data_IF_599065470533
#
_entry.id   IF_599065470533
#
_cell.length_a   1.000
_cell.length_b   1.000
_cell.length_c   1.000
_cell.angle_alpha   90.00
_cell.angle_beta   90.00
_cell.angle_gamma   90.00
#
_symmetry.space_group_name_H-M   'P 1'
#
loop_
_entity.id
_entity.type
_entity.pdbx_description
1 polymer ?
#
# COMPACT_ATOMS: atom_id res chain seq x y z
N UNK A 1 -22.34 -8.54 -8.43
CA UNK A 1 -21.19 -7.70 -7.40
C UNK A 1 -20.62 -8.77 -6.98
N UNK A 2 -19.01 -8.77 -7.69
CA UNK A 2 -18.08 -9.70 -7.84
C UNK A 2 -17.22 -9.37 -6.26
N UNK A 3 -17.50 -8.82 -5.11
CA UNK A 3 -16.90 -8.11 -4.34
C UNK A 3 -17.85 -8.58 -3.22
N UNK A 4 -19.10 -9.15 -3.52
CA UNK A 4 -20.25 -9.90 -2.43
C UNK A 4 -19.06 -10.85 -1.76
N UNK A 5 -18.92 -10.93 -0.83
CA UNK A 5 -17.56 -11.11 0.43
C UNK A 5 -18.80 -12.45 1.01
N UNK A 6 -19.11 -13.62 0.31
CA UNK A 6 -19.68 -15.00 1.30
C UNK A 6 -18.37 -15.58 1.87
N UNK A 7 -17.85 -14.89 2.43
CA UNK A 7 -16.20 -14.85 2.23
C UNK A 7 -15.96 -16.05 4.04
N UNK A 8 -15.31 -16.87 3.52
CA UNK A 8 -14.49 -17.53 4.96
C UNK A 8 -13.42 -16.44 5.32
N UNK A 9 -13.35 -16.54 6.53
CA UNK A 9 -12.16 -15.41 6.55
C UNK A 9 -10.88 -16.94 7.56
N UNK A 10 -9.54 -16.36 6.84
CA UNK A 10 -8.27 -17.46 7.14
C UNK A 10 -7.69 -15.95 7.89
N UNK A 11 -6.79 -16.84 9.22
CA UNK A 11 -6.13 -15.93 9.53
C UNK A 11 -4.47 -16.89 9.33
N UNK A 12 -3.27 -15.76 9.57
CA UNK A 12 -2.01 -16.37 9.65
C UNK A 12 -1.24 -15.53 11.32
N UNK A 13 -0.29 -16.08 11.48
CA UNK A 13 0.57 -15.02 12.50
C UNK A 13 2.00 -15.04 11.89
N UNK A 14 2.34 -13.22 11.45
CA UNK A 14 3.16 -12.94 11.17
C UNK A 14 4.60 -13.19 12.14
N UNK A 15 5.21 -14.36 12.04
CA UNK A 15 6.23 -14.72 13.84
C UNK A 15 7.63 -13.86 13.86
N UNK A 16 7.91 -13.61 12.83
CA UNK A 16 9.55 -12.93 12.81
C UNK A 16 9.42 -10.95 12.16
N UNK A 17 10.62 -10.74 11.98
CA UNK A 17 10.46 -9.31 11.51
C UNK A 17 10.99 -9.04 9.74
N UNK A 18 10.56 -9.94 9.31
CA UNK A 18 10.85 -10.61 7.62
C UNK A 18 9.44 -10.26 7.35
N UNK A 19 8.22 -9.89 8.19
CA UNK A 19 6.88 -9.58 7.58
C UNK A 19 5.82 -10.85 6.91
N UNK A 20 6.94 -11.83 6.85
CA UNK A 20 6.53 -13.52 6.21
C UNK A 20 4.96 -13.53 6.87
N UNK A 21 4.30 -13.94 5.82
CA UNK A 21 3.13 -15.24 6.49
C UNK A 21 2.51 -16.02 5.51
N UNK A 22 2.12 -16.98 5.95
CA UNK A 22 1.82 -17.96 4.55
C UNK A 22 0.56 -18.66 5.69
N UNK A 23 -0.56 -18.53 4.82
CA UNK A 23 -1.92 -19.63 5.02
C UNK A 23 -1.78 -20.93 4.17
N UNK A 24 -1.93 -21.82 4.50
CA UNK A 24 -1.91 -23.08 4.10
C UNK A 24 -3.54 -23.24 4.35
N UNK A 25 -3.88 -24.48 3.46
CA UNK A 25 -4.98 -25.36 3.17
C UNK A 25 -6.32 -24.69 2.92
N UNK A 26 -6.42 -23.53 2.75
CA UNK A 26 -7.33 -22.38 2.36
C UNK A 26 -8.10 -23.49 0.64
N UNK A 27 -9.64 -23.24 0.93
CA UNK A 27 -9.89 -23.55 -0.21
C UNK A 27 -11.16 -22.07 -0.77
N UNK A 28 -10.36 -21.86 -2.04
CA UNK A 28 -10.99 -20.00 -2.51
C UNK A 28 -12.12 -20.76 -3.24
N UNK A 29 -13.26 -19.81 -3.46
CA UNK A 29 -14.29 -19.77 -4.27
C UNK A 29 -14.19 -18.56 -5.46
N UNK A 30 -13.24 -17.80 -5.25
CA UNK A 30 -12.77 -16.56 -6.14
C UNK A 30 -11.66 -16.39 -6.43
N UNK A 31 -11.19 -16.19 -7.05
CA UNK A 31 -9.90 -15.70 -7.71
C UNK A 31 -9.74 -14.44 -6.97
N UNK A 32 -10.07 -13.92 -6.43
CA UNK A 32 -9.87 -12.32 -6.01
C UNK A 32 -9.66 -12.58 -4.67
N UNK A 33 -8.94 -12.02 -3.32
CA UNK A 33 -8.81 -11.80 -2.33
C UNK A 33 -8.92 -10.40 -1.47
N UNK A 34 -8.97 -10.17 -0.52
CA UNK A 34 -9.22 -9.25 0.18
C UNK A 34 -8.48 -9.66 1.92
N UNK A 35 -6.87 -8.66 1.54
CA UNK A 35 -6.12 -9.10 2.38
C UNK A 35 -6.02 -7.68 3.92
N UNK A 36 -5.60 -8.44 4.84
CA UNK A 36 -6.18 -7.40 6.15
C UNK A 36 -4.42 -7.78 6.97
N UNK A 37 -3.96 -6.71 6.94
CA UNK A 37 -2.80 -7.04 8.14
C UNK A 37 -2.49 -5.78 9.24
N UNK A 38 -2.39 -6.45 10.59
CA UNK A 38 -2.47 -5.66 11.72
C UNK A 38 -0.81 -5.76 12.10
N UNK A 39 0.06 -4.96 12.38
CA UNK A 39 0.90 -5.31 12.75
C UNK A 39 2.05 -4.07 13.03
N UNK A 40 3.34 -3.99 13.86
CA UNK A 40 4.29 -3.27 14.05
C UNK A 40 5.19 -3.27 12.38
N UNK A 41 5.76 -1.39 12.12
CA UNK A 41 6.69 -1.39 11.14
C UNK A 41 7.72 -0.72 11.29
N UNK A 42 8.56 -1.14 10.49
CA UNK A 42 10.10 -0.11 10.71
C UNK A 42 9.77 0.85 9.97
N UNK A 43 9.90 2.37 10.82
CA UNK A 43 9.68 3.38 10.10
C UNK A 43 11.04 4.04 9.42
N UNK A 44 11.53 3.70 8.26
CA UNK A 44 12.94 3.99 7.34
C UNK A 44 13.37 5.73 7.26
N UNK A 45 12.27 6.45 7.75
CA UNK A 45 12.82 7.83 7.90
C UNK A 45 13.48 7.84 9.04
N UNK A 46 13.01 7.64 10.25
CA UNK A 46 13.11 7.28 11.58
C UNK A 46 14.54 6.68 11.80
N UNK A 47 14.60 5.34 11.49
CA UNK A 47 15.54 4.39 11.36
C UNK A 47 15.19 3.76 12.94
N UNK A 48 13.88 3.47 12.96
CA UNK A 48 13.34 2.98 14.29
C UNK A 48 11.91 2.14 14.07
N UNK A 49 12.15 0.93 15.15
CA UNK A 49 10.51 -0.12 14.78
C UNK A 49 9.24 1.05 15.55
N UNK A 50 7.98 0.87 14.96
CA UNK A 50 6.89 1.60 15.81
C UNK A 50 6.39 1.30 16.83
N UNK A 51 5.71 1.98 17.72
CA UNK A 51 5.74 2.21 19.10
C UNK A 51 4.08 1.42 19.00
N UNK A 52 3.32 1.38 18.32
CA UNK A 52 1.94 1.01 18.20
C UNK A 52 1.71 0.29 16.61
N UNK A 53 0.77 -0.60 16.43
CA UNK A 53 0.28 -1.44 15.32
C UNK A 53 -0.22 -0.60 13.84
N UNK A 54 -0.33 -0.65 13.17
CA UNK A 54 -1.03 -0.13 11.55
C UNK A 54 -1.77 -0.99 11.17
N UNK A 55 -2.96 -0.78 10.37
CA UNK A 55 -3.65 -1.48 9.47
C UNK A 55 -3.52 -0.89 8.00
N UNK A 56 -2.90 -2.36 7.60
CA UNK A 56 -3.08 -2.17 6.08
C UNK A 56 -3.88 -2.97 5.05
N UNK A 57 -4.30 -2.96 4.04
CA UNK A 57 -4.96 -3.59 3.55
C UNK A 57 -4.39 -4.03 1.63
N UNK A 58 -4.88 -5.08 1.23
CA UNK A 58 -4.67 -5.23 -0.17
C UNK A 58 -5.76 -6.07 -0.66
N UNK A 59 -6.12 -5.58 -2.53
CA UNK A 59 -7.14 -6.68 -3.15
C UNK A 59 -5.82 -7.43 -4.32
N UNK A 60 -6.14 -8.24 -4.58
CA UNK A 60 -4.93 -8.95 -4.98
C UNK A 60 -6.14 -10.29 -6.14
N UNK A 61 -5.45 -10.37 -7.40
CA UNK A 61 -5.69 -11.61 -8.08
C UNK A 61 -5.08 -12.92 -7.60
N UNK A 62 -5.25 -14.18 -7.08
CA UNK A 62 -4.12 -15.25 -6.50
C UNK A 62 -3.74 -15.91 -7.96
N UNK A 63 -4.47 -15.51 -9.30
CA UNK A 63 -3.97 -16.42 -9.93
C UNK A 63 -2.96 -15.89 -10.93
N UNK A 64 -2.64 -14.38 -10.83
CA UNK A 64 -1.48 -13.43 -10.97
C UNK A 64 -0.29 -13.73 -10.30
N UNK A 65 -0.50 -13.53 -9.12
CA UNK A 65 1.10 -13.22 -8.37
C UNK A 65 0.70 -14.57 -7.33
N UNK A 66 2.32 -14.84 -7.43
CA UNK A 66 2.89 -16.30 -6.79
C UNK A 66 3.17 -15.54 -5.22
N UNK A 67 3.40 -14.27 -4.91
CA UNK A 67 3.73 -13.77 -4.01
C UNK A 67 2.87 -12.57 -3.85
N UNK A 68 2.37 -12.24 -2.54
CA UNK A 68 1.72 -11.10 -2.40
C UNK A 68 2.30 -9.95 -1.23
N UNK A 69 2.33 -9.31 -1.75
CA UNK A 69 2.82 -7.84 -0.46
C UNK A 69 2.02 -6.92 -0.11
N UNK A 70 1.78 -6.91 1.08
CA UNK A 70 0.63 -5.67 1.42
C UNK A 70 1.73 -4.40 2.11
N UNK A 71 1.56 -3.35 1.09
CA UNK A 71 2.25 -2.08 1.41
C UNK A 71 1.40 -1.10 1.51
N UNK A 72 2.28 0.29 1.55
CA UNK A 72 1.27 1.39 1.66
C UNK A 72 0.70 1.63 0.45
N UNK A 73 1.01 1.35 -0.50
CA UNK A 73 0.46 1.33 -2.14
C UNK A 73 -0.78 0.77 -2.16
N UNK A 74 -0.82 -0.83 -1.72
CA UNK A 74 -2.44 -1.61 -1.99
C UNK A 74 -2.74 -1.19 -0.71
N UNK A 75 -2.69 -0.32 0.19
CA UNK A 75 -3.48 0.13 0.84
C UNK A 75 -3.97 1.07 -0.01
N UNK A 76 -3.62 1.99 -0.60
CA UNK A 76 -4.31 2.99 -0.97
C UNK A 76 -4.89 2.70 -1.99
N UNK A 77 -4.75 2.06 -2.85
CA UNK A 77 -5.39 1.59 -4.09
C UNK A 77 -6.88 0.87 -4.11
N UNK A 78 -6.90 0.08 -2.69
CA UNK A 78 -7.94 -0.99 -2.63
C UNK A 78 -9.50 -0.20 -2.61
N UNK A 79 -9.28 0.87 -1.80
CA UNK A 79 -10.61 1.44 -1.97
C UNK A 79 -11.31 2.01 -3.51
N UNK A 80 -10.85 2.36 -3.57
CA UNK A 80 -10.11 2.90 -5.56
C UNK A 80 -10.49 1.70 -6.07
N UNK A 81 -10.15 0.72 -6.22
CA UNK A 81 -10.33 -0.54 -7.00
C UNK A 81 -11.83 -1.01 -6.55
N UNK A 82 -12.06 -1.23 -4.97
CA UNK A 82 -13.20 -1.61 -4.93
C UNK A 82 -14.44 -0.47 -5.75
N UNK A 83 -14.28 0.59 -5.72
CA UNK A 83 -15.28 1.61 -6.16
C UNK A 83 -15.18 1.60 -7.82
N UNK A 84 -14.39 1.12 -8.80
CA UNK A 84 -14.15 1.03 -9.46
C UNK A 84 -14.85 -0.07 -10.34
N UNK A 85 -14.35 -0.96 -9.63
CA UNK A 85 -15.31 -2.49 -10.10
C UNK A 85 -17.33 -2.37 -9.58
N UNK A 86 -17.60 -1.61 -8.10
CA UNK A 86 -18.80 -1.24 -7.93
C UNK A 86 -19.80 -0.71 -8.90
N UNK A 87 -19.05 0.50 -9.71
CA UNK A 87 -19.79 1.75 -9.73
C UNK A 87 -19.64 1.96 -11.05
N UNK A 88 -18.11 1.66 -11.72
CA UNK A 88 -18.07 1.72 -12.88
C UNK A 88 -17.91 0.28 -14.26
N UNK A 89 -18.22 -0.92 -12.98
CA UNK A 89 -17.87 -2.47 -13.84
C UNK A 89 -16.79 -2.50 -14.40
N UNK A 90 -15.71 -2.17 -13.95
CA UNK A 90 -14.61 -2.42 -14.58
C UNK A 90 -14.15 -4.08 -13.86
N UNK A 91 -13.58 -5.08 -14.63
CA UNK A 91 -12.69 -6.23 -14.44
C UNK A 91 -11.76 -5.77 -13.36
N UNK A 92 -11.31 -6.60 -12.27
CA UNK A 92 -10.45 -6.31 -11.55
C UNK A 92 -8.92 -5.80 -11.99
N UNK A 93 -8.58 -6.29 -12.98
CA UNK A 93 -7.00 -6.26 -13.80
C UNK A 93 -7.22 -4.63 -14.39
N UNK A 94 -8.28 -3.88 -15.01
CA UNK A 94 -8.73 -3.04 -15.50
C UNK A 94 -8.57 -1.98 -14.24
N UNK A 95 -9.55 -2.23 -13.02
CA UNK A 95 -9.28 -1.05 -11.77
C UNK A 95 -8.38 -0.58 -11.23
N UNK A 96 -7.14 -1.91 -11.02
CA UNK A 96 -5.71 -1.76 -10.71
C UNK A 96 -5.27 -1.36 -11.38
N UNK A 97 -5.00 -1.44 -12.93
CA UNK A 97 -4.22 -0.64 -13.60
C UNK A 97 -4.64 0.97 -13.45
N UNK A 98 -6.59 1.15 -13.66
CA UNK A 98 -6.67 2.11 -13.50
C UNK A 98 -6.03 3.37 -12.49
N UNK A 99 -6.47 2.52 -10.89
CA UNK A 99 -6.04 3.10 -9.57
C UNK A 99 -4.30 3.35 -9.64
N UNK A 100 -3.58 2.80 -9.95
CA UNK A 100 -2.25 2.36 -10.14
C UNK A 100 -1.60 3.52 -10.45
N UNK A 101 -2.49 4.08 -11.88
CA UNK A 101 -2.12 5.21 -12.40
C UNK A 101 -2.17 6.46 -11.68
N UNK A 102 -3.78 6.74 -11.29
CA UNK A 102 -4.55 7.81 -10.58
C UNK A 102 -3.42 7.85 -9.28
N UNK A 103 -2.75 6.91 -8.30
CA UNK A 103 -2.12 7.39 -7.15
C UNK A 103 -0.93 7.61 -7.58
N UNK A 104 0.15 7.17 -9.02
CA UNK A 104 1.48 7.27 -9.09
C UNK A 104 1.16 8.98 -9.48
N UNK A 105 0.29 9.27 -10.03
CA UNK A 105 0.05 10.60 -11.09
C UNK A 105 -0.07 11.59 -10.10
N UNK A 106 -0.46 11.69 -8.30
CA UNK A 106 -0.59 11.88 -6.92
C UNK A 106 0.51 12.54 -6.98
N UNK A 107 1.83 11.84 -7.21
CA UNK A 107 3.58 12.09 -7.01
C UNK A 107 4.20 12.41 -8.39
N UNK A 108 3.82 12.78 -9.31
CA UNK A 108 3.72 13.57 -10.81
C UNK A 108 5.01 12.07 -11.07
N UNK A 109 4.72 11.04 -11.24
CA UNK A 109 5.04 9.88 -11.35
C UNK A 109 4.72 9.17 -12.58
N UNK A 110 5.19 8.83 -13.74
CA UNK A 110 4.95 8.38 -15.04
C UNK A 110 5.41 7.07 -15.42
N UNK A 111 5.95 6.65 -14.46
CA UNK A 111 6.70 5.39 -15.20
C UNK A 111 5.91 3.98 -14.83
N UNK A 112 6.05 3.22 -15.90
CA UNK A 112 5.55 1.55 -15.72
C UNK A 112 5.84 1.19 -14.86
N UNK A 113 5.49 0.44 -13.69
CA UNK A 113 5.64 -0.61 -12.77
C UNK A 113 4.65 -1.81 -12.52
N UNK A 114 5.08 -2.46 -11.85
CA UNK A 114 4.69 -4.05 -11.88
C UNK A 114 3.26 -3.50 -10.86
N UNK A 115 2.51 -4.56 -10.50
CA UNK A 115 1.22 -4.40 -9.74
C UNK A 115 2.00 -3.72 -7.75
N UNK A 116 1.05 -2.88 -7.70
CA UNK A 116 1.74 -2.74 -5.94
C UNK A 116 1.88 -3.86 -5.05
N UNK A 117 1.29 -4.93 -5.38
CA UNK A 117 2.16 -6.25 -4.19
C UNK A 117 2.74 -7.06 -4.86
N UNK A 118 3.32 -6.60 -6.27
CA UNK A 118 4.84 -7.36 -6.18
C UNK A 118 6.48 -6.40 -5.88
N UNK A 119 5.80 -4.99 -5.24
CA UNK A 119 6.96 -4.31 -4.56
C UNK A 119 7.23 -5.06 -3.11
N UNK A 120 8.66 -4.33 -3.15
CA UNK A 120 9.07 -4.90 -2.09
C UNK A 120 10.18 -4.00 -1.53
N UNK A 121 10.52 -2.90 -0.07
CA UNK A 121 11.33 -2.79 0.69
C UNK A 121 12.99 -3.48 0.29
N UNK A 122 13.33 -4.66 -0.35
CA UNK A 122 14.46 -5.61 0.28
C UNK A 122 14.45 -5.50 -1.45
N UNK A 123 14.11 -5.43 -2.66
CA UNK A 123 14.76 -5.70 -4.05
C UNK A 123 15.31 -4.21 -4.45
N UNK A 124 15.32 -3.95 -6.01
CA UNK A 124 16.43 -3.16 -6.14
C UNK A 124 15.78 -2.44 -8.03
N UNK A 125 14.24 -3.02 -7.86
CA UNK A 125 13.71 -2.42 -8.71
C UNK A 125 13.25 -0.80 -9.14
N UNK A 126 12.94 0.13 -10.32
CA UNK A 126 12.53 1.07 -10.53
C UNK A 126 10.91 1.10 -9.40
N UNK A 127 10.04 0.09 -9.59
CA UNK A 127 9.23 0.28 -8.49
C UNK A 127 9.23 -0.01 -7.22
N UNK A 128 10.11 -0.58 -6.55
CA UNK A 128 10.65 -0.76 -5.03
C UNK A 128 11.25 0.29 -4.65
N UNK A 129 12.26 1.43 -5.51
CA UNK A 129 12.27 2.30 -5.36
C UNK A 129 11.29 3.52 -4.89
N UNK A 130 10.44 3.21 -6.08
CA UNK A 130 9.06 4.14 -5.42
C UNK A 130 8.08 3.95 -4.88
N UNK A 131 7.80 2.57 -3.88
CA UNK A 131 7.51 2.17 -2.79
C UNK A 131 8.09 3.09 -1.90
N UNK A 132 9.52 2.60 -1.68
CA UNK A 132 10.26 3.44 -0.67
C UNK A 132 9.77 4.94 -0.38
N UNK A 133 10.25 5.77 -1.95
CA UNK A 133 9.67 7.15 -2.13
C UNK A 133 8.39 7.63 -1.43
N UNK A 134 7.17 7.27 -2.20
CA UNK A 134 5.90 7.19 -1.57
C UNK A 134 5.92 7.11 0.04
N UNK A 135 6.01 5.79 0.20
CA UNK A 135 5.92 4.99 1.60
C UNK A 135 6.75 6.10 3.00
N UNK A 136 7.90 6.79 2.42
CA UNK A 136 8.64 7.62 3.32
C UNK A 136 7.80 9.11 3.32
N UNK A 137 7.27 9.79 1.92
CA UNK A 137 6.35 10.86 1.94
C UNK A 137 5.51 10.80 3.07
N UNK A 138 4.62 9.44 2.97
CA UNK A 138 3.47 9.25 3.79
C UNK A 138 3.69 8.94 5.24
N UNK A 139 5.08 8.32 5.69
CA UNK A 139 4.88 8.02 6.87
C UNK A 139 5.73 9.80 7.61
N UNK A 140 6.65 9.77 7.03
CA UNK A 140 7.69 10.46 7.33
C UNK A 140 7.85 10.54 9.10
N UNK A 141 7.95 11.69 9.78
CA UNK A 141 8.49 11.95 11.01
C UNK A 141 6.86 11.95 11.69
N UNK A 142 6.13 11.07 11.58
CA UNK A 142 4.69 11.17 12.33
C UNK A 142 4.28 9.75 12.72
N UNK A 143 3.65 10.32 14.32
CA UNK A 143 3.18 9.34 14.94
C UNK A 143 2.18 8.45 14.03
N UNK A 144 2.16 6.53 14.80
CA UNK A 144 1.04 5.73 14.03
C UNK A 144 -0.33 6.51 13.63
N UNK A 145 -0.80 7.20 14.63
CA UNK A 145 -2.31 7.73 14.23
C UNK A 145 -1.82 8.86 13.71
N UNK A 146 -1.07 9.65 13.41
CA UNK A 146 -0.78 10.89 12.04
C UNK A 146 -0.58 9.76 10.93
N UNK A 147 0.01 8.97 10.82
CA UNK A 147 0.25 8.14 9.40
C UNK A 147 -1.32 7.62 8.96
N UNK A 148 -1.22 7.03 9.90
CA UNK A 148 -3.17 5.94 9.72
C UNK A 148 -3.96 7.32 9.84
N UNK A 149 -4.31 8.65 9.70
CA UNK A 149 -5.05 9.45 9.54
C UNK A 149 -4.73 9.86 8.26
N UNK A 150 -3.57 9.90 8.02
CA UNK A 150 -3.05 10.66 6.17
C UNK A 150 -3.48 9.76 5.28
N UNK A 151 -3.09 8.36 5.80
CA UNK A 151 -3.43 7.44 4.43
C UNK A 151 -5.12 7.49 4.60
N UNK A 152 -5.66 7.36 5.64
CA UNK A 152 -7.30 7.76 5.32
C UNK A 152 -8.34 8.42 4.85
N UNK A 153 -7.02 9.64 5.30
CA UNK A 153 -7.75 10.98 4.27
C UNK A 153 -7.61 11.11 2.75
N UNK A 154 -6.28 10.66 2.19
CA UNK A 154 -6.16 9.88 0.95
C UNK A 154 -6.93 9.58 0.70
N UNK A 155 -7.08 8.18 1.03
CA UNK A 155 -8.29 7.10 0.54
C UNK A 155 -9.48 8.04 0.26
N UNK A 156 -9.61 8.23 1.31
CA UNK A 156 -11.14 8.88 0.77
C UNK A 156 -11.59 10.15 0.07
N UNK A 157 -10.39 10.93 -0.25
CA UNK A 157 -10.20 12.17 -1.31
C UNK A 157 -10.57 11.53 -2.79
N UNK A 158 -9.47 10.28 -2.58
CA UNK A 158 -9.35 9.81 -4.49
C UNK A 158 -10.14 8.48 -4.69
N UNK A 159 -10.73 8.22 -3.39
CA UNK A 159 -12.16 7.13 -3.45
C UNK A 159 -12.54 7.07 -5.17
N UNK A 160 -13.87 8.27 -5.16
CA UNK A 160 -14.29 8.26 -6.41
C UNK A 160 -13.96 8.76 -7.66
N UNK A 161 -13.02 9.74 -7.75
CA UNK A 161 -12.38 10.38 -8.69
C UNK A 161 -10.82 10.03 -9.23
N UNK A 162 -10.27 9.16 -8.35
CA UNK A 162 -8.99 9.30 -8.68
C UNK A 162 -7.84 10.37 -8.26
N UNK A 163 -8.21 11.60 -7.60
CA UNK A 163 -7.54 12.70 -7.70
C UNK A 163 -7.42 13.10 -6.75
N UNK A 164 -6.39 13.82 -6.35
CA UNK A 164 -6.27 14.09 -4.56
C UNK A 164 -6.79 15.61 -4.74
N UNK A 165 -7.70 15.66 -4.44
CA UNK A 165 -8.73 17.37 -4.79
C UNK A 165 -8.18 18.49 -3.42
N UNK A 166 -7.65 17.76 -2.05
CA UNK A 166 -7.54 18.29 -1.00
C UNK A 166 -6.46 18.95 -0.96
N UNK A 167 -5.95 20.12 -1.27
CA UNK A 167 -4.55 21.13 -1.44
C UNK A 167 -4.19 21.37 0.03
N UNK A 168 -4.84 21.07 1.18
CA UNK A 168 -4.24 20.66 2.31
C UNK A 168 -3.38 19.43 2.53
N UNK A 169 -3.71 18.33 2.08
CA UNK A 169 -3.19 16.54 1.80
C UNK A 169 -2.27 16.63 1.14
N UNK A 170 -2.61 17.25 -0.26
CA UNK A 170 -1.54 18.04 -1.14
C UNK A 170 -0.29 18.99 -0.50
N UNK A 171 -0.23 19.78 0.28
CA UNK A 171 0.71 20.83 1.03
C UNK A 171 1.36 19.83 1.99
N UNK A 172 0.56 18.75 2.67
CA UNK A 172 1.17 17.95 3.59
C UNK A 172 2.32 17.32 2.91
N UNK A 173 1.77 16.28 1.80
CA UNK A 173 2.86 15.75 1.50
C UNK A 173 4.30 16.22 0.92
N UNK A 174 3.81 17.48 0.10
CA UNK A 174 5.22 18.68 -0.47
C UNK A 174 6.21 18.74 0.92
N UNK A 175 5.63 19.68 1.93
CA UNK A 175 6.08 19.66 2.90
C UNK A 175 7.16 18.47 3.91
N UNK A 176 6.40 17.29 3.62
CA UNK A 176 7.42 16.23 3.78
C UNK A 176 8.11 15.59 3.02
N UNK A 177 8.06 15.70 1.73
CA UNK A 177 9.01 15.03 0.68
C UNK A 177 10.55 16.38 1.62
N UNK A 178 10.06 17.39 1.23
CA UNK A 178 11.28 18.52 1.22
C UNK A 178 12.25 18.65 2.58
N UNK A 179 11.56 17.57 3.50
CA UNK A 179 12.49 16.86 4.98
C UNK A 179 13.04 15.60 4.73
N UNK A 180 12.64 15.09 3.74
CA UNK A 180 13.70 13.84 3.69
C UNK A 180 15.01 13.44 3.50
N UNK A 181 15.45 12.67 3.87
CA UNK A 181 17.15 12.62 3.39
C UNK A 181 17.49 11.33 3.02
N UNK A 182 17.39 11.17 1.58
CA UNK A 182 17.49 9.80 0.91
C UNK A 182 18.62 8.75 1.78
N UNK A 183 20.00 9.91 1.64
CA UNK A 183 21.12 9.22 2.16
C UNK A 183 21.03 8.24 3.66
N UNK A 184 19.68 9.17 4.79
CA UNK A 184 19.49 8.67 6.05
C UNK A 184 18.78 7.20 5.89
N UNK A 185 17.69 7.41 4.82
CA UNK A 185 16.70 6.47 4.65
C UNK A 185 17.27 5.17 3.97
N UNK A 186 18.28 5.41 2.94
CA UNK A 186 19.05 4.18 2.71
C UNK A 186 19.64 3.42 3.55
N UNK A 187 20.72 4.42 4.62
CA UNK A 187 21.18 4.06 5.56
C UNK A 187 20.11 2.95 6.72
N UNK A 188 19.78 3.49 7.21
CA UNK A 188 18.23 2.95 8.05
C UNK A 188 17.73 1.29 7.07
N UNK A 189 17.63 1.45 5.77
CA UNK A 189 16.95 0.37 5.71
C UNK A 189 17.86 -0.98 5.32
N UNK A 190 19.36 -0.57 4.91
CA UNK A 190 20.59 -1.03 4.91
C UNK A 190 21.12 -1.94 6.21
N UNK A 191 20.41 -0.73 7.50
CA UNK A 191 20.40 -1.48 9.05
C UNK A 191 19.49 -2.63 9.15
N UNK A 192 18.31 -2.37 8.44
CA UNK A 192 17.25 -3.39 9.05
C UNK A 192 17.35 -4.49 7.76
N UNK A 193 17.91 -4.89 6.86
CA UNK A 193 17.76 -6.11 5.62
C UNK A 193 19.13 -6.03 5.53
#
# INVERSE_FOLDING_TARGET
NLLNQTGKTYTSQIIDNSGAFEINGISLSSDYLSLRVDGFYFNEVCGEDSDSQITLNAISDINSDENININVLTHLEKARVEYLINNNSLTLVEAKSQAMFEILSIFNINEEIQNFENLSLTNSTTGDAILIAISSIIQGFRSEAEFSELMANIITDIRTDGELNSSSLGSKLISQAILLNADEIQQNLQHRY
#
